data_IF_360955834510
#
_entry.id   IF_360955834510
#
_cell.length_a   1.000
_cell.length_b   1.000
_cell.length_c   1.000
_cell.angle_alpha   90.00
_cell.angle_beta   90.00
_cell.angle_gamma   90.00
#
_symmetry.space_group_name_H-M   'P 1'
#
loop_
_entity.id
_entity.type
_entity.pdbx_description
1 polymer ?
#
# COMPACT_ATOMS: atom_id res chain seq x y z
N UNK A 1 28.17 -14.74 22.81
CA UNK A 1 27.71 -14.17 21.20
C UNK A 1 26.55 -13.68 21.81
N UNK A 2 26.29 -12.17 22.40
CA UNK A 2 24.78 -12.35 22.24
C UNK A 2 23.69 -12.63 21.28
N UNK A 3 23.00 -13.24 20.92
CA UNK A 3 22.20 -13.34 20.23
C UNK A 3 20.83 -12.58 20.04
N UNK A 4 20.85 -11.06 20.73
CA UNK A 4 19.83 -10.30 20.79
C UNK A 4 20.46 -9.22 20.07
N UNK A 5 21.12 -8.73 18.91
CA UNK A 5 21.05 -7.98 18.12
C UNK A 5 19.97 -8.05 16.56
N UNK A 6 19.38 -7.07 17.08
CA UNK A 6 17.89 -6.99 15.79
C UNK A 6 18.78 -7.00 14.57
N UNK A 7 18.65 -8.34 13.69
CA UNK A 7 18.88 -8.26 12.27
C UNK A 7 18.05 -7.43 11.55
N UNK A 8 18.39 -6.28 11.03
CA UNK A 8 17.52 -5.63 10.06
C UNK A 8 18.20 -6.26 8.06
N UNK A 9 17.20 -6.84 7.72
CA UNK A 9 17.38 -7.54 6.41
C UNK A 9 17.08 -6.44 5.56
N UNK A 10 17.52 -5.64 4.39
CA UNK A 10 17.32 -5.19 3.26
C UNK A 10 17.47 -5.97 1.68
N UNK A 11 16.56 -5.87 0.80
CA UNK A 11 16.74 -6.09 -0.51
C UNK A 11 15.77 -5.45 -1.59
N UNK A 12 16.48 -5.46 -2.18
CA UNK A 12 15.79 -4.59 -3.59
C UNK A 12 16.14 -5.19 -4.83
N UNK A 13 15.06 -5.56 -5.49
CA UNK A 13 15.04 -6.29 -7.07
C UNK A 13 14.60 -4.90 -7.68
N UNK A 14 15.40 -4.71 -8.80
CA UNK A 14 15.28 -3.60 -9.60
C UNK A 14 14.34 -4.24 -10.67
N UNK A 15 13.72 -3.20 -11.64
CA UNK A 15 12.64 -3.60 -12.69
C UNK A 15 14.11 -4.17 -13.42
N UNK A 16 13.16 -5.10 -13.84
CA UNK A 16 13.94 -6.00 -15.16
C UNK A 16 12.81 -6.87 -16.07
N UNK A 17 13.46 -7.80 -16.84
CA UNK A 17 12.07 -8.25 -17.92
C UNK A 17 11.35 -9.32 -16.87
N UNK A 18 9.84 -9.66 -17.17
CA UNK A 18 8.91 -10.09 -16.35
C UNK A 18 8.96 -9.41 -15.11
N UNK A 19 9.43 -8.13 -14.88
CA UNK A 19 9.06 -6.85 -13.55
C UNK A 19 9.34 -5.63 -13.75
N UNK A 20 7.96 -4.91 -13.99
CA UNK A 20 7.66 -3.84 -14.53
C UNK A 20 8.15 -2.84 -13.33
N UNK A 21 8.32 -3.19 -12.04
CA UNK A 21 8.42 -1.82 -11.29
C UNK A 21 9.55 -2.34 -9.81
N UNK A 22 10.48 -1.79 -9.78
CA UNK A 22 11.26 -1.93 -8.76
C UNK A 22 10.48 -2.58 -7.41
N UNK A 23 10.67 -3.61 -6.69
CA UNK A 23 10.45 -3.58 -5.45
C UNK A 23 11.83 -3.95 -4.18
N UNK A 24 11.51 -3.35 -3.07
CA UNK A 24 12.29 -3.63 -2.25
C UNK A 24 11.64 -4.14 -0.83
N UNK A 25 12.24 -4.59 -0.04
CA UNK A 25 11.85 -5.53 0.96
C UNK A 25 12.37 -4.82 2.57
N UNK A 26 12.10 -4.74 3.10
CA UNK A 26 13.16 -4.25 4.78
C UNK A 26 12.09 -5.71 5.92
N UNK A 27 13.25 -6.61 6.53
CA UNK A 27 12.58 -6.95 7.74
C UNK A 27 13.23 -6.12 9.00
N UNK A 28 12.79 -6.25 10.05
CA UNK A 28 13.05 -5.40 11.15
C UNK A 28 12.31 -6.68 12.30
N UNK A 29 12.59 -6.87 13.19
CA UNK A 29 12.43 -7.69 14.27
C UNK A 29 11.10 -8.89 14.01
N UNK A 30 9.79 -8.75 14.16
CA UNK A 30 8.72 -9.24 13.30
C UNK A 30 7.93 -9.07 12.38
N UNK A 31 8.21 -7.71 12.01
CA UNK A 31 7.74 -6.49 10.79
C UNK A 31 8.63 -6.56 9.40
N UNK A 32 7.51 -7.24 8.23
CA UNK A 32 7.98 -7.23 6.89
C UNK A 32 7.41 -5.76 5.89
N UNK A 33 8.29 -5.14 5.84
CA UNK A 33 7.40 -4.19 4.78
C UNK A 33 8.33 -4.42 3.73
N UNK A 34 7.21 -4.10 2.68
CA UNK A 34 7.97 -4.13 1.02
C UNK A 34 7.51 -3.37 0.50
N UNK A 35 7.75 -3.27 -0.48
CA UNK A 35 7.28 -1.55 -1.24
C UNK A 35 7.63 -1.62 -2.93
N UNK A 36 7.67 -0.32 -3.56
CA UNK A 36 7.60 -0.52 -4.74
C UNK A 36 6.81 1.13 -5.43
N UNK A 37 7.71 1.68 -6.12
CA UNK A 37 6.89 3.07 -7.34
C UNK A 37 6.08 3.64 -6.14
N UNK A 38 6.55 4.48 -4.97
CA UNK A 38 5.78 5.03 -3.61
C UNK A 38 4.42 4.08 -3.17
N UNK A 39 4.21 3.02 -3.16
CA UNK A 39 3.78 2.23 -2.36
C UNK A 39 4.42 1.69 -1.43
N UNK A 40 4.01 1.18 -0.22
CA UNK A 40 4.53 0.12 0.82
C UNK A 40 3.53 -0.63 1.28
N UNK A 41 3.61 -1.78 1.91
CA UNK A 41 2.80 -2.61 2.72
C UNK A 41 3.56 -3.17 3.66
N UNK A 42 2.69 -3.15 4.68
CA UNK A 42 3.49 -3.48 6.38
C UNK A 42 2.72 -5.20 6.85
N UNK A 43 3.49 -5.89 6.70
CA UNK A 43 2.50 -7.27 7.90
C UNK A 43 3.73 -7.33 8.83
N UNK A 44 2.86 -7.47 10.33
CA UNK A 44 3.05 -8.29 11.29
C UNK A 44 1.73 -8.61 12.67
N UNK A 45 2.39 -9.44 13.23
CA UNK A 45 3.28 -10.24 13.46
C UNK A 45 4.08 -10.91 12.02
N UNK A 46 5.07 -11.39 11.84
CA UNK A 46 5.56 -11.83 10.84
C UNK A 46 5.63 -13.83 11.57
N UNK A 47 6.10 -14.22 12.53
CA UNK A 47 5.39 -14.76 13.08
C UNK A 47 4.71 -15.57 13.17
N UNK A 48 3.30 -15.32 12.87
CA UNK A 48 1.75 -15.56 12.20
C UNK A 48 2.09 -16.43 11.24
N UNK A 49 2.03 -17.79 10.95
CA UNK A 49 2.22 -18.43 10.58
C UNK A 49 0.96 -17.88 8.67
N UNK A 50 -0.19 -17.59 9.12
CA UNK A 50 -1.17 -16.90 8.09
C UNK A 50 -0.89 -15.78 7.45
N UNK A 51 0.05 -15.08 8.45
CA UNK A 51 0.43 -13.67 7.99
C UNK A 51 1.35 -14.07 7.01
N UNK A 52 2.74 -15.15 7.36
CA UNK A 52 3.34 -15.46 6.14
C UNK A 52 3.23 -15.66 5.08
N UNK A 53 2.33 -16.55 4.75
CA UNK A 53 1.41 -17.24 4.05
C UNK A 53 0.86 -16.28 2.92
N UNK A 54 0.25 -15.35 3.81
CA UNK A 54 -0.40 -14.22 2.98
C UNK A 54 0.92 -13.47 2.07
N UNK A 55 1.91 -12.64 2.67
CA UNK A 55 3.54 -12.52 2.46
C UNK A 55 3.29 -13.01 0.56
N UNK A 56 3.81 -14.11 1.38
CA UNK A 56 4.44 -14.88 0.29
C UNK A 56 3.23 -15.03 -1.38
N UNK A 57 1.91 -15.09 -0.69
CA UNK A 57 1.40 -14.93 -1.79
C UNK A 57 1.41 -14.11 -2.56
N UNK A 58 1.22 -12.69 -1.75
CA UNK A 58 1.48 -11.18 -1.91
C UNK A 58 2.55 -10.83 -3.12
N UNK A 59 3.27 -11.20 -2.52
CA UNK A 59 4.91 -11.07 -3.66
C UNK A 59 5.06 -12.19 -4.65
N UNK A 60 4.58 -12.99 -4.24
CA UNK A 60 4.38 -14.28 -5.91
C UNK A 60 3.55 -13.31 -6.46
N UNK A 61 2.37 -12.91 -6.46
CA UNK A 61 1.06 -12.30 -7.10
C UNK A 61 1.20 -11.28 -7.53
N UNK A 62 2.87 -10.34 -7.07
CA UNK A 62 3.46 -8.87 -7.63
C UNK A 62 4.31 -9.44 -8.84
N UNK A 63 4.44 -10.64 -8.73
CA UNK A 63 5.86 -11.02 -9.92
C UNK A 63 4.86 -11.03 -10.44
N UNK A 64 3.77 -12.37 -10.64
CA UNK A 64 2.67 -13.16 -11.88
C UNK A 64 1.85 -12.02 -11.75
N UNK A 65 1.77 -10.94 -11.34
CA UNK A 65 -0.03 -10.01 -11.64
C UNK A 65 -0.54 -10.63 -10.87
N UNK A 66 -1.07 -11.72 -9.77
CA UNK A 66 -1.80 -12.03 -9.33
C UNK A 66 -1.96 -11.16 -8.03
N UNK A 67 -1.03 -10.25 -7.99
CA UNK A 67 -1.43 -8.90 -6.80
C UNK A 67 -1.35 -7.51 -7.73
N UNK A 68 -2.20 -6.39 -6.88
CA UNK A 68 -1.60 -5.05 -7.50
C UNK A 68 -1.64 -4.13 -6.07
N UNK A 69 -1.02 -3.17 -6.35
CA UNK A 69 -1.12 -2.02 -5.42
C UNK A 69 -1.79 -1.06 -5.96
N UNK A 70 -2.70 0.04 -4.71
CA UNK A 70 -3.67 0.52 -5.62
C UNK A 70 -2.79 2.18 -4.63
N UNK A 71 -2.85 3.08 -5.31
CA UNK A 71 -2.55 4.30 -5.18
C UNK A 71 -3.10 5.35 -4.89
N UNK A 72 -3.59 5.80 -4.30
CA UNK A 72 -4.65 6.53 -4.12
C UNK A 72 -3.89 8.08 -4.03
N UNK A 73 -4.19 9.25 -4.59
CA UNK A 73 -3.64 10.71 -4.56
C UNK A 73 -4.72 11.43 -4.62
N UNK A 74 -4.68 12.40 -3.99
CA UNK A 74 -5.75 13.45 -3.96
C UNK A 74 -5.30 14.44 -5.06
N UNK A 75 -6.31 15.12 -5.53
CA UNK A 75 -6.38 16.17 -6.96
C UNK A 75 -5.21 17.35 -6.33
N UNK A 76 -4.46 16.98 -7.47
CA UNK A 76 -3.46 18.48 -7.18
C UNK A 76 -1.89 17.87 -6.35
N UNK A 77 -1.87 16.81 -5.93
CA UNK A 77 -0.64 15.98 -5.04
C UNK A 77 0.11 14.93 -6.20
N UNK A 78 1.33 15.36 -6.11
CA UNK A 78 1.94 14.20 -6.65
C UNK A 78 2.50 12.92 -6.05
N UNK A 79 2.03 12.74 -4.43
CA UNK A 79 2.76 11.63 -3.93
C UNK A 79 1.21 11.08 -3.05
N UNK A 80 0.98 9.88 -3.46
CA UNK A 80 0.02 9.15 -2.54
C UNK A 80 0.20 9.40 -1.31
N UNK A 81 -1.55 9.61 -1.01
CA UNK A 81 -1.68 9.62 0.70
C UNK A 81 -2.21 8.63 0.98
N UNK A 82 -2.46 7.39 0.69
CA UNK A 82 -2.73 6.16 0.85
C UNK A 82 -2.64 5.50 -0.47
N UNK A 83 -2.46 4.22 0.43
CA UNK A 83 -1.97 2.63 -0.48
C UNK A 83 -2.49 1.56 0.02
N UNK A 84 -3.06 0.82 -1.05
CA UNK A 84 -3.61 -0.71 -0.61
C UNK A 84 -3.22 -1.55 -1.68
N UNK A 85 -2.52 -2.81 -1.10
CA UNK A 85 -1.81 -3.70 -1.72
C UNK A 85 -3.09 -5.09 -1.41
N UNK A 86 -3.75 -5.62 -2.86
CA UNK A 86 -4.35 -6.60 -3.03
C UNK A 86 -4.03 -7.60 -3.86
N UNK A 87 -4.32 -8.98 -3.20
CA UNK A 87 -4.05 -10.21 -3.78
C UNK A 87 -5.51 -10.49 -4.46
N UNK A 88 -5.26 -11.54 -5.53
CA UNK A 88 -6.46 -11.76 -5.92
C UNK A 88 -6.67 -13.27 -5.29
N UNK A 89 -7.99 -13.08 -5.28
CA UNK A 89 -8.33 -14.95 -4.51
C UNK A 89 -9.71 -15.32 -5.43
N UNK A 90 -9.71 -16.11 -6.21
CA UNK A 90 -10.11 -16.66 -7.11
C UNK A 90 -10.88 -15.57 -8.08
N UNK A 91 -12.13 -14.46 -8.13
CA UNK A 91 -12.97 -13.58 -8.82
C UNK A 91 -12.49 -12.63 -8.52
N UNK A 92 -12.08 -12.18 -7.08
CA UNK A 92 -11.81 -11.04 -6.90
C UNK A 92 -10.76 -10.55 -6.03
N UNK A 93 -10.32 -8.98 -5.39
CA UNK A 93 -9.40 -8.39 -4.86
C UNK A 93 -9.76 -8.32 -3.31
N UNK A 94 -8.73 -9.15 -2.56
CA UNK A 94 -8.60 -8.86 -1.35
C UNK A 94 -7.42 -8.00 -0.63
N UNK A 95 -7.74 -7.10 0.23
CA UNK A 95 -6.74 -6.63 0.73
C UNK A 95 -5.73 -7.08 1.42
N UNK A 96 -4.66 -7.24 1.36
CA UNK A 96 -3.64 -7.22 1.82
C UNK A 96 -2.55 -6.88 3.05
N UNK A 97 -2.33 -5.28 2.83
CA UNK A 97 -2.48 -4.25 3.85
C UNK A 97 -3.08 -2.82 3.00
N UNK A 98 -2.96 -2.29 4.11
CA UNK A 98 -3.57 -0.79 3.99
C UNK A 98 -3.28 0.08 4.89
N UNK A 99 -2.75 1.14 3.88
CA UNK A 99 -1.72 1.95 4.73
C UNK A 99 -2.92 3.34 5.11
N UNK A 100 -2.44 3.98 5.52
CA UNK A 100 -3.24 5.30 6.45
C UNK A 100 -2.75 6.87 5.96
N UNK A 101 -4.05 7.23 6.49
CA UNK A 101 -3.96 9.02 5.65
C UNK A 101 -5.48 9.35 5.04
N UNK A 102 -5.18 11.27 4.87
CA UNK A 102 -6.35 11.62 4.19
C UNK A 102 -6.17 12.93 3.38
N UNK A 103 -7.06 12.65 2.60
CA UNK A 103 -7.29 12.91 1.49
C UNK A 103 -7.56 15.10 1.78
N UNK A 104 -6.70 16.01 1.00
CA UNK A 104 -6.71 17.42 1.16
C UNK A 104 -6.46 17.66 -0.55
N UNK A 105 -7.44 18.20 -0.48
CA UNK A 105 -8.94 17.94 -1.01
C UNK A 105 -9.66 16.43 -1.00
N UNK A 106 -10.73 16.53 -0.13
CA UNK A 106 -11.36 15.32 -0.30
C UNK A 106 -11.99 14.36 -1.72
N UNK A 107 -10.96 14.75 -3.01
CA UNK A 107 -10.81 14.02 -3.87
C UNK A 107 -10.00 13.44 -4.58
N UNK A 108 -9.83 12.34 -4.86
CA UNK A 108 -9.12 11.13 -5.28
C UNK A 108 -9.17 10.71 -6.63
N UNK A 109 -7.85 10.47 -7.28
CA UNK A 109 -7.56 9.16 -8.15
C UNK A 109 -6.86 8.27 -8.01
N UNK A 110 -7.27 7.20 -8.15
CA UNK A 110 -6.79 5.61 -7.72
C UNK A 110 -5.64 5.51 -8.56
N UNK A 111 -4.43 4.77 -8.92
CA UNK A 111 -3.29 4.49 -9.87
C UNK A 111 -3.45 2.93 -9.54
N UNK A 112 -3.23 2.43 -10.36
CA UNK A 112 -3.30 0.71 -10.44
C UNK A 112 -1.75 0.26 -10.91
N UNK A 113 -1.24 -0.54 -10.14
CA UNK A 113 0.07 -0.76 -10.69
C UNK A 113 -0.21 -2.04 -10.46
N UNK A 114 0.54 -3.30 -11.17
CA UNK A 114 0.03 -4.38 -11.26
C UNK A 114 1.28 -4.88 -12.65
N UNK A 115 1.89 -5.73 -11.99
CA UNK A 115 3.50 -6.46 -13.10
C UNK A 115 2.35 -6.91 -14.28
N UNK A 116 3.00 -6.95 -15.79
CA UNK A 116 3.06 -7.08 -17.01
C UNK A 116 1.53 -6.71 -17.63
N UNK A 117 1.06 -5.90 -16.76
CA UNK A 117 -0.10 -5.12 -17.00
C UNK A 117 -0.10 -2.63 -17.50
N UNK A 118 -0.58 -2.86 -18.49
CA UNK A 118 -0.25 -1.41 -18.46
C UNK A 118 -1.01 -0.60 -16.78
N UNK A 119 -0.29 0.66 -16.45
CA UNK A 119 -0.26 1.50 -15.26
C UNK A 119 -2.04 2.21 -15.68
N UNK A 120 -3.58 1.93 -14.97
CA UNK A 120 -4.04 2.06 -14.90
C UNK A 120 -4.84 3.31 -13.95
N UNK A 121 -5.53 4.43 -14.03
CA UNK A 121 -5.95 5.62 -13.64
C UNK A 121 -7.35 5.46 -13.47
N UNK A 122 -7.91 5.17 -12.45
CA UNK A 122 -9.30 4.87 -11.92
C UNK A 122 -9.61 6.64 -11.85
N UNK A 123 -11.36 6.29 -12.19
CA UNK A 123 -12.45 7.49 -11.97
C UNK A 123 -12.15 8.10 -11.02
N UNK A 124 -11.89 9.53 -10.83
CA UNK A 124 -12.20 10.63 -9.57
C UNK A 124 -13.39 10.27 -8.77
N UNK A 125 -13.58 10.03 -7.48
CA UNK A 125 -14.01 9.81 -6.29
C UNK A 125 -14.07 10.93 -4.91
N UNK A 126 -15.09 10.98 -4.34
CA UNK A 126 -14.61 11.46 -3.11
C UNK A 126 -14.42 10.68 -2.15
N UNK A 127 -12.96 11.02 -1.23
CA UNK A 127 -12.83 10.11 -0.18
C UNK A 127 -13.65 10.35 1.03
N UNK A 128 -14.74 9.73 1.21
CA UNK A 128 -15.44 10.20 2.32
C UNK A 128 -15.27 10.04 3.69
N UNK A 129 -14.17 9.83 4.37
CA UNK A 129 -13.55 9.82 5.12
C UNK A 129 -12.99 10.76 5.74
N UNK A 130 -12.21 11.59 4.47
CA UNK A 130 -11.36 12.70 4.40
C UNK A 130 -12.36 13.80 4.39
N UNK A 131 -13.73 13.56 3.77
CA UNK A 131 -14.56 15.06 3.53
C UNK A 131 -15.24 14.95 4.74
N UNK A 132 -15.60 13.96 5.40
CA UNK A 132 -16.19 13.83 7.26
C UNK A 132 -15.39 14.67 7.97
N UNK A 133 -14.21 14.27 7.54
CA UNK A 133 -13.21 15.27 9.03
C UNK A 133 -12.85 16.46 8.48
N UNK A 134 -12.73 16.28 7.62
CA UNK A 134 -12.95 18.07 7.04
C UNK A 134 -14.38 18.88 7.35
N UNK A 135 -15.37 17.95 7.05
CA UNK A 135 -16.46 18.63 7.75
C UNK A 135 -16.72 18.85 9.39
N UNK A 136 -16.34 17.71 10.06
CA UNK A 136 -15.93 18.17 11.44
C UNK A 136 -15.24 18.95 12.34
N UNK A 137 -13.94 19.04 11.26
CA UNK A 137 -12.82 20.24 11.60
C UNK A 137 -13.81 21.54 11.30
N UNK A 138 -14.50 21.62 10.15
CA UNK A 138 -14.69 23.22 10.09
C UNK A 138 -16.32 23.26 11.63
N UNK A 139 -16.87 22.23 11.40
CA UNK A 139 -17.99 22.72 12.25
C UNK A 139 -17.10 23.04 13.77
N UNK A 140 -15.83 22.31 14.14
CA UNK A 140 -15.24 22.59 15.53
C UNK A 140 -14.94 23.86 15.42
N UNK A 141 -14.41 24.45 14.08
CA UNK A 141 -13.56 25.38 14.39
C UNK A 141 -14.89 26.79 14.05
N UNK A 142 -16.32 26.54 13.91
CA UNK A 142 -17.51 27.28 14.16
C UNK A 142 -17.84 27.57 15.67
N UNK A 143 -17.92 26.19 16.24
CA UNK A 143 -18.00 26.50 17.41
C UNK A 143 -17.26 27.06 18.34
N UNK A 144 -16.05 27.54 17.88
CA UNK A 144 -15.15 28.21 18.65
C UNK A 144 -15.19 30.01 18.32
N UNK A 145 -16.28 30.44 17.65
CA UNK A 145 -16.38 31.86 16.87
C UNK A 145 -17.32 32.08 17.39
#
# INVERSE_FOLDING_TARGET
>A
MSEDVPVALSCTWPRQPGLDFELWFSFSDDELTFGGDRWYADVFPLDDPENWERVCAAVDGLITGEARALLYYAVGRKQPYWTVLQLREADRWTNVSTGAGCAIPPLVKPRVLRNGHPVTMGPARLAWGSLLCLLLLLAAIWSLL
#
